data_IF_278232098177
#
_entry.id   IF_278232098177
#
_cell.length_a   1.000
_cell.length_b   1.000
_cell.length_c   1.000
_cell.angle_alpha   90.00
_cell.angle_beta   90.00
_cell.angle_gamma   90.00
#
_symmetry.space_group_name_H-M   'P 1'
#
loop_
_entity.id
_entity.type
_entity.pdbx_description
1 polymer ?
#
# COMPACT_ATOMS: atom_id res chain seq x y z
N UNK A 1 7.21 10.50 0.04
CA UNK A 1 7.95 9.50 0.73
C UNK A 1 7.96 9.07 1.58
N UNK A 2 8.08 7.91 1.79
CA UNK A 2 8.24 7.15 3.17
C UNK A 2 9.96 5.98 3.57
N UNK A 3 10.38 5.94 4.53
CA UNK A 3 12.15 5.64 5.13
C UNK A 3 11.27 4.23 5.84
N UNK A 4 11.64 2.79 5.16
CA UNK A 4 11.42 1.80 5.99
C UNK A 4 12.59 1.85 7.42
N UNK A 5 11.55 2.04 8.46
CA UNK A 5 12.59 1.75 10.05
C UNK A 5 13.10 0.63 9.86
N UNK A 6 11.35 0.07 9.90
CA UNK A 6 11.80 -2.11 10.16
C UNK A 6 10.82 -2.68 9.45
N UNK A 7 10.64 -3.90 9.39
CA UNK A 7 9.52 -4.72 8.89
C UNK A 7 9.61 -6.05 9.44
N UNK A 8 8.89 -6.16 9.81
CA UNK A 8 8.59 -7.70 10.80
C UNK A 8 7.58 -8.66 10.06
N UNK A 9 8.13 -9.31 9.03
CA UNK A 9 7.71 -9.99 7.96
C UNK A 9 8.72 -9.61 6.46
N UNK A 10 7.55 -10.26 5.59
CA UNK A 10 8.02 -9.76 4.24
C UNK A 10 6.86 -8.60 3.41
N UNK A 11 7.70 -7.82 2.58
CA UNK A 11 7.17 -6.74 1.95
C UNK A 11 7.89 -6.31 0.62
N UNK A 12 7.11 -6.16 -0.40
CA UNK A 12 7.75 -6.13 -1.84
C UNK A 12 6.17 -5.30 -2.44
N UNK A 13 6.50 -4.82 -3.69
CA UNK A 13 5.90 -3.65 -4.10
C UNK A 13 4.87 -4.57 -5.18
N UNK A 14 3.64 -4.36 -4.89
CA UNK A 14 2.90 -5.09 -5.83
C UNK A 14 1.97 -4.31 -6.55
N UNK A 15 1.39 -4.48 -8.18
CA UNK A 15 0.46 -3.73 -9.24
C UNK A 15 -0.58 -5.47 -9.34
N UNK A 16 -1.02 -4.84 -10.83
CA UNK A 16 -2.22 -6.33 -10.86
C UNK A 16 -1.74 -6.98 -11.37
N UNK A 17 -0.40 -6.84 -11.54
CA UNK A 17 0.50 -8.51 -12.10
C UNK A 17 1.22 -7.67 -13.53
N UNK A 18 2.03 -8.75 -14.14
CA UNK A 18 1.96 -8.89 -15.69
C UNK A 18 1.16 -9.96 -16.42
N UNK A 19 0.70 -10.07 -17.69
CA UNK A 19 -0.14 -10.18 -18.06
C UNK A 19 0.63 -10.95 -19.95
N UNK A 20 0.50 -12.23 -20.06
CA UNK A 20 1.32 -12.34 -21.45
C UNK A 20 2.35 -13.25 -21.20
N UNK A 21 3.01 -13.42 -19.91
CA UNK A 21 4.54 -14.05 -20.14
C UNK A 21 4.80 -15.22 -19.88
N UNK A 22 3.52 -16.20 -19.46
CA UNK A 22 3.19 -17.09 -19.31
C UNK A 22 4.96 -18.33 -20.12
N UNK A 23 4.34 -18.60 -21.50
CA UNK A 23 5.28 -18.61 -22.48
C UNK A 23 6.50 -18.78 -22.33
N UNK A 24 7.14 -17.85 -21.55
CA UNK A 24 8.40 -17.70 -21.01
C UNK A 24 8.84 -17.97 -19.51
N UNK A 25 8.09 -18.78 -18.98
CA UNK A 25 8.04 -19.33 -17.80
C UNK A 25 8.02 -18.10 -16.65
N UNK A 26 7.51 -17.36 -16.92
CA UNK A 26 7.01 -16.18 -16.06
C UNK A 26 5.57 -16.62 -15.50
N UNK A 27 5.07 -16.38 -14.41
CA UNK A 27 4.10 -16.37 -13.65
C UNK A 27 3.31 -14.65 -13.98
N UNK A 28 2.59 -14.52 -13.64
CA UNK A 28 1.78 -13.54 -13.54
C UNK A 28 2.06 -12.28 -12.31
N UNK A 29 2.44 -12.83 -11.11
CA UNK A 29 2.69 -11.98 -10.03
C UNK A 29 1.60 -11.18 -10.17
N UNK A 30 1.57 -10.03 -9.39
CA UNK A 30 0.79 -9.08 -8.80
C UNK A 30 0.11 -9.35 -7.17
N UNK A 31 -0.52 -8.44 -6.93
CA UNK A 31 -1.21 -8.71 -5.42
C UNK A 31 -2.27 -9.83 -5.21
N UNK A 32 -1.76 -10.25 -4.04
CA UNK A 32 -2.24 -11.59 -3.42
C UNK A 32 -3.77 -11.57 -3.15
N UNK A 33 -3.93 -10.16 -3.25
CA UNK A 33 -5.36 -9.51 -2.69
C UNK A 33 -5.84 -8.56 -3.38
N UNK A 34 -6.47 -8.51 -4.99
CA UNK A 34 -7.22 -7.94 -6.00
C UNK A 34 -8.26 -6.85 -5.33
N UNK A 35 -8.71 -7.17 -4.37
CA UNK A 35 -9.89 -6.25 -3.90
C UNK A 35 -9.30 -5.29 -2.88
N UNK A 36 -8.74 -5.55 -2.65
CA UNK A 36 -7.71 -4.70 -1.40
C UNK A 36 -7.36 -3.63 -1.93
N UNK A 37 -6.30 -4.01 -3.51
CA UNK A 37 -5.85 -3.21 -4.52
C UNK A 37 -7.06 -2.25 -4.80
N UNK A 38 -8.08 -2.54 -4.97
CA UNK A 38 -9.04 -1.81 -6.12
C UNK A 38 -9.24 -0.82 -5.04
N UNK A 39 -9.88 -1.54 -3.31
CA UNK A 39 -10.15 -0.23 -2.26
C UNK A 39 -9.06 0.55 -2.38
N UNK A 40 -8.01 0.31 -2.16
CA UNK A 40 -6.85 1.48 -2.10
C UNK A 40 -7.19 2.28 -2.78
N UNK A 41 -7.31 1.86 -3.92
CA UNK A 41 -7.12 3.05 -5.33
C UNK A 41 -8.30 3.82 -5.47
N UNK A 42 -9.40 3.25 -5.05
CA UNK A 42 -10.40 3.76 -5.03
C UNK A 42 -10.21 5.04 -3.60
N UNK A 43 -9.75 4.78 -2.35
CA UNK A 43 -9.30 5.91 -0.89
C UNK A 43 -8.99 6.74 -2.02
N UNK A 44 -7.79 6.53 -2.30
CA UNK A 44 -7.18 7.93 -2.94
C UNK A 44 -7.01 8.51 -4.29
N UNK A 45 -8.55 7.85 -4.87
CA UNK A 45 -8.72 8.52 -6.40
C UNK A 45 -7.70 8.24 -7.02
N UNK A 46 -7.27 7.12 -7.61
CA UNK A 46 -6.26 6.60 -8.58
C UNK A 46 -6.47 5.61 -9.39
N UNK A 47 -5.50 5.03 -10.18
CA UNK A 47 -5.93 3.81 -11.29
C UNK A 47 -5.25 2.21 -10.36
N UNK A 48 -6.36 1.78 -10.17
CA UNK A 48 -6.14 0.07 -9.51
C UNK A 48 -4.92 -0.59 -9.80
N UNK A 49 -4.14 0.01 -11.03
CA UNK A 49 -2.96 -0.60 -11.44
C UNK A 49 -1.51 0.39 -10.86
N UNK A 50 -2.10 1.22 -9.83
CA UNK A 50 -1.09 1.78 -9.15
C UNK A 50 -0.23 0.76 -7.92
N UNK A 51 1.11 1.05 -7.97
CA UNK A 51 1.77 0.02 -7.12
C UNK A 51 2.04 0.99 -5.62
N UNK A 52 1.45 -0.61 -5.54
CA UNK A 52 1.67 -0.49 -3.30
C UNK A 52 2.18 -1.62 -2.63
N UNK A 53 2.42 -1.57 -1.58
CA UNK A 53 3.37 -2.32 -0.86
C UNK A 53 2.65 -3.36 -0.56
N UNK A 54 2.41 -4.41 -0.55
CA UNK A 54 1.78 -5.75 0.25
C UNK A 54 3.00 -6.00 1.27
N UNK A 55 2.22 -6.14 2.81
CA UNK A 55 3.03 -6.45 4.11
C UNK A 55 2.52 -7.99 3.96
N UNK A 56 3.34 -9.36 4.40
CA UNK A 56 3.15 -10.41 4.74
C UNK A 56 3.20 -10.85 6.02
N UNK A 57 2.72 -10.78 6.81
CA UNK A 57 2.97 -11.16 8.63
C UNK A 57 2.82 -9.81 9.08
N UNK A 58 3.46 -8.96 10.34
CA UNK A 58 3.35 -8.47 11.34
C UNK A 58 3.83 -6.68 11.02
N UNK A 59 3.28 -6.75 9.87
CA UNK A 59 4.15 -4.99 9.38
C UNK A 59 4.81 -4.59 9.53
N UNK A 60 5.35 -3.00 10.05
CA UNK A 60 5.85 -2.37 10.21
C UNK A 60 6.31 -1.37 10.65
N UNK A 61 7.40 -0.58 10.18
CA UNK A 61 7.47 0.88 10.87
C UNK A 61 8.27 1.67 9.71
N UNK A 62 7.79 2.76 9.69
CA UNK A 62 7.56 3.72 8.35
C UNK A 62 7.62 5.23 9.06
N UNK A 63 9.11 6.00 8.67
CA UNK A 63 9.17 7.33 8.82
C UNK A 63 8.97 8.16 7.73
N UNK A 64 7.72 9.09 7.67
CA UNK A 64 7.14 9.98 6.47
C UNK A 64 8.23 10.86 6.26
N UNK A 65 9.04 11.38 5.48
CA UNK A 65 10.18 11.71 5.16
C UNK A 65 9.63 13.14 4.10
N UNK A 66 8.53 13.13 3.75
CA UNK A 66 7.60 14.14 3.02
C UNK A 66 6.05 14.22 3.11
N UNK A 67 5.40 15.18 3.50
CA UNK A 67 4.06 14.89 3.39
C UNK A 67 3.17 14.20 2.82
N UNK A 68 2.12 13.57 2.51
CA UNK A 68 1.74 12.56 1.98
C UNK A 68 0.12 11.93 2.33
N UNK A 69 -0.61 11.63 1.26
CA UNK A 69 -2.02 10.42 1.60
C UNK A 69 -1.23 8.94 1.45
N UNK A 70 -1.81 8.55 2.35
CA UNK A 70 -1.98 6.78 2.15
C UNK A 70 -3.30 6.08 2.24
N UNK A 71 -3.51 4.86 1.96
CA UNK A 71 -4.37 4.53 2.41
C UNK A 71 -3.98 2.25 2.76
N UNK A 72 -4.72 2.32 3.65
CA UNK A 72 -4.05 0.80 4.45
C UNK A 72 -5.46 0.15 4.45
N UNK A 73 -5.46 -0.87 3.73
CA UNK A 73 -6.31 -2.41 3.23
C UNK A 73 -6.19 -3.42 3.22
N UNK A 74 -6.87 -4.18 2.95
CA UNK A 74 -6.76 -5.73 3.13
C UNK A 74 -6.69 -6.38 4.39
N UNK A 75 -5.78 -7.25 5.07
CA UNK A 75 -5.89 -7.93 6.06
C UNK A 75 -5.57 -7.02 7.50
N UNK A 76 -6.49 -7.17 8.40
CA UNK A 76 -6.29 -5.70 9.13
C UNK A 76 -5.86 -6.17 10.39
N UNK A 77 -4.87 -4.82 10.09
CA UNK A 77 -3.93 -4.19 11.36
C UNK A 77 -3.82 -3.51 11.97
N UNK A 78 -3.53 -3.25 13.05
CA UNK A 78 -2.85 -2.25 14.11
C UNK A 78 -2.48 -1.25 13.61
N UNK A 79 -3.34 -0.34 13.27
CA UNK A 79 -2.20 1.04 12.46
C UNK A 79 -2.43 2.71 13.63
N UNK A 80 -0.84 2.91 14.11
CA UNK A 80 -1.23 4.72 13.85
C UNK A 80 0.29 4.95 13.37
N UNK A 81 0.24 6.37 13.53
CA UNK A 81 0.58 7.66 13.23
C UNK A 81 0.94 8.31 14.73
N UNK A 82 2.27 8.65 15.28
CA UNK A 82 2.86 8.92 16.51
C UNK A 82 2.07 8.41 17.32
N UNK A 83 1.73 7.48 18.09
CA UNK A 83 0.76 6.80 18.54
C UNK A 83 -1.02 7.28 18.44
N UNK A 84 -1.04 7.67 17.51
CA UNK A 84 -2.54 8.18 17.21
C UNK A 84 -3.11 6.85 16.44
N UNK A 85 -3.94 6.37 17.20
CA UNK A 85 -4.49 4.97 15.71
C UNK A 85 -5.26 5.61 14.98
N UNK A 86 -4.94 4.79 13.72
CA UNK A 86 -5.62 5.36 12.38
C UNK A 86 -6.54 4.40 12.15
N UNK A 87 -7.59 4.73 11.61
CA UNK A 87 -8.47 3.46 10.78
C UNK A 87 -8.21 2.78 9.64
N UNK A 88 -8.77 1.25 9.88
CA UNK A 88 -8.30 0.24 8.50
C UNK A 88 -9.26 0.59 7.61
N UNK A 89 -9.13 0.21 6.31
CA UNK A 89 -9.65 0.52 4.68
C UNK A 89 -10.53 2.29 5.07
N UNK A 90 -9.22 2.67 5.10
CA UNK A 90 -9.13 4.25 5.43
C UNK A 90 -8.20 5.12 4.85
N UNK A 91 -8.11 5.83 3.96
CA UNK A 91 -7.10 7.15 3.58
C UNK A 91 -6.58 7.86 4.60
N UNK A 92 -5.49 8.61 4.61
CA UNK A 92 -5.03 9.31 5.69
C UNK A 92 -4.23 9.91 5.19
N UNK A 93 -4.20 11.42 5.56
CA UNK A 93 -2.65 12.21 5.66
C UNK A 93 -1.84 12.21 6.72
N UNK A 94 -0.52 12.27 6.00
CA UNK A 94 0.27 11.78 6.96
C UNK A 94 1.58 13.20 6.56
N UNK A 95 2.14 13.57 7.96
CA UNK A 95 2.86 14.88 7.61
C UNK A 95 4.07 14.42 8.26
N UNK A 96 5.23 15.36 7.55
CA UNK A 96 6.96 14.98 7.39
C UNK A 96 6.83 14.80 8.76
N UNK A 97 7.80 13.59 9.23
CA UNK A 97 8.18 13.38 10.86
C UNK A 97 7.23 12.36 11.06
N UNK A 98 6.08 12.07 10.27
CA UNK A 98 5.47 11.27 11.57
C UNK A 98 5.95 9.62 11.41
N UNK A 99 5.78 9.19 12.19
CA UNK A 99 6.03 7.75 12.26
C UNK A 99 4.71 6.71 12.03
N UNK A 100 4.31 6.45 11.11
CA UNK A 100 3.36 4.70 10.80
C UNK A 100 3.97 4.11 11.61
N UNK A 101 2.85 3.38 11.97
CA UNK A 101 3.20 2.14 12.54
C UNK A 101 2.21 1.20 12.26
N UNK A 102 2.74 -0.45 11.84
CA UNK A 102 1.54 -1.39 11.06
C UNK A 102 1.78 -2.83 12.00
N UNK A 103 1.33 -2.95 12.80
CA UNK A 103 1.31 -4.16 13.53
C UNK A 103 0.28 -5.26 14.26
N UNK A 104 0.69 -6.56 13.76
CA UNK A 104 0.07 -7.64 14.20
C UNK A 104 -1.15 -7.57 13.40
N UNK A 105 -1.26 -8.43 12.14
CA UNK A 105 -2.45 -8.63 11.32
C UNK A 105 -3.52 -9.72 12.98
N UNK A 106 -4.79 -9.56 12.41
CA UNK A 106 -5.65 -10.34 13.35
C UNK A 106 -6.21 -11.29 12.54
N UNK A 107 -6.84 -10.61 11.23
CA UNK A 107 -7.20 -11.66 10.51
C UNK A 107 -7.05 -11.49 8.80
N UNK A 108 -6.37 -12.75 8.63
CA UNK A 108 -5.80 -12.37 7.09
C UNK A 108 -4.71 -12.92 7.22
N UNK A 109 -3.83 -12.35 5.97
CA UNK A 109 -2.11 -12.63 5.43
C UNK A 109 -2.08 -11.61 4.41
N UNK A 110 -2.85 -10.84 4.14
CA UNK A 110 -2.22 -9.87 2.98
C UNK A 110 -2.65 -8.49 3.50
N UNK A 111 -1.82 -7.50 4.01
CA UNK A 111 -2.11 -5.73 4.00
C UNK A 111 -1.43 -5.25 3.07
N UNK A 112 -1.95 -3.85 2.69
CA UNK A 112 -1.87 -3.03 1.69
C UNK A 112 -1.54 -1.62 2.26
N UNK A 113 -0.60 -1.32 2.34
CA UNK A 113 0.20 0.37 2.19
C UNK A 113 -0.07 0.97 0.99
N UNK A 114 -1.03 1.57 0.82
CA UNK A 114 -1.00 2.73 -0.59
C UNK A 114 -0.67 4.21 -0.66
N UNK A 115 -0.61 4.68 -1.27
CA UNK A 115 1.14 5.77 -1.83
C UNK A 115 0.19 6.55 -2.44
N UNK A 116 -0.54 7.68 -2.60
CA UNK A 116 -1.27 8.71 -3.58
C UNK A 116 0.09 8.47 -4.49
N UNK A 117 -0.62 8.19 -5.86
CA UNK A 117 0.09 8.47 -7.20
C UNK A 117 0.95 7.19 -7.30
N UNK A 118 0.62 6.08 -6.44
CA UNK A 118 1.67 4.83 -6.51
C UNK A 118 3.08 5.02 -5.71
N UNK A 119 3.77 3.82 -5.54
CA UNK A 119 5.11 3.46 -5.42
C UNK A 119 5.97 3.40 -6.47
N UNK A 120 7.06 4.37 -6.79
CA UNK A 120 8.06 4.25 -7.83
C UNK A 120 9.25 2.90 -7.60
N UNK A 121 8.70 1.48 -8.43
CA UNK A 121 9.50 0.91 -8.54
C UNK A 121 9.60 0.41 -9.80
N UNK A 122 10.52 -0.46 -10.21
CA UNK A 122 11.28 -0.71 -11.41
C UNK A 122 10.16 -1.36 -11.93
N UNK A 123 9.94 -1.65 -13.52
CA UNK A 123 8.54 -1.95 -14.40
C UNK A 123 9.59 -2.88 -14.77
N UNK A 124 9.29 -4.58 -14.74
CA UNK A 124 9.44 -6.06 -15.63
C UNK A 124 8.35 -6.23 -16.50
N UNK A 125 8.09 -6.47 -17.58
CA UNK A 125 7.10 -6.63 -18.35
C UNK A 125 6.20 -6.03 -18.18
N UNK A 126 6.13 -4.70 -18.19
CA UNK A 126 4.95 -3.92 -17.99
C UNK A 126 4.46 -3.80 -16.13
N UNK A 127 4.68 -4.46 -15.46
CA UNK A 127 4.75 -4.71 -14.00
C UNK A 127 5.41 -4.24 -12.99
N UNK A 128 5.04 -4.07 -11.80
CA UNK A 128 6.10 -3.35 -10.75
C UNK A 128 6.19 -4.66 -9.84
N UNK A 129 5.15 -5.57 -10.03
CA UNK A 129 4.93 -6.55 -9.08
C UNK A 129 6.66 -7.28 -9.03
N UNK A 130 6.98 -7.30 -7.55
CA UNK A 130 8.15 -8.11 -6.98
C UNK A 130 7.88 -9.72 -7.38
N UNK A 131 8.77 -10.84 -7.85
CA UNK A 131 8.51 -11.79 -7.64
C UNK A 131 10.34 -12.26 -7.18
N UNK A 132 10.40 -12.19 -6.18
CA UNK A 132 11.49 -12.84 -5.89
C UNK A 132 12.73 -13.95 -6.57
N UNK A 133 11.52 -15.07 -6.48
CA UNK A 133 12.32 -15.96 -6.41
C UNK A 133 12.66 -16.16 -7.92
N UNK A 134 12.08 -15.59 -8.95
CA UNK A 134 12.30 -15.42 -10.31
C UNK A 134 13.25 -14.30 -10.88
N UNK A 135 14.00 -13.90 -9.70
CA UNK A 135 14.91 -12.39 -9.54
C UNK A 135 14.50 -11.35 -9.85
N UNK A 136 13.08 -11.43 -9.82
CA UNK A 136 12.02 -9.87 -10.24
C UNK A 136 11.88 -8.97 -8.87
N UNK A 137 12.42 -7.76 -9.08
CA UNK A 137 12.49 -6.92 -7.87
C UNK A 137 12.96 -7.36 -6.56
N UNK A 138 12.57 -7.46 -5.49
CA UNK A 138 13.05 -7.63 -4.02
C UNK A 138 12.30 -7.02 -2.97
N UNK A 139 12.25 -7.99 -1.66
CA UNK A 139 11.72 -7.71 -0.50
C UNK A 139 12.16 -5.81 -0.03
N UNK A 140 11.29 -5.89 0.54
CA UNK A 140 11.69 -4.14 0.86
C UNK A 140 12.85 -4.33 2.28
N UNK A 141 13.32 -3.68 2.82
CA UNK A 141 14.19 -3.87 3.96
C UNK A 141 14.67 -2.24 4.60
N UNK A 142 14.86 -2.58 5.83
CA UNK A 142 15.12 -1.30 7.13
C UNK A 142 15.92 -0.13 6.14
N UNK A 143 15.89 1.12 6.15
CA UNK A 143 16.24 2.00 5.05
C UNK A 143 16.13 2.35 3.48
N UNK A 144 15.59 1.11 3.32
CA UNK A 144 15.09 1.57 1.95
C UNK A 144 14.36 2.51 1.64
N UNK A 145 14.48 4.06 0.81
CA UNK A 145 13.26 4.79 0.44
C UNK A 145 11.93 4.45 -0.22
N UNK A 146 11.23 4.48 0.38
CA UNK A 146 9.75 4.40 -0.61
C UNK A 146 9.30 5.97 -1.35
N UNK A 147 9.66 5.89 -2.62
CA UNK A 147 9.57 6.95 -3.60
C UNK A 147 7.88 6.95 -4.28
N UNK A 148 7.54 7.47 -4.00
CA UNK A 148 6.40 8.14 -4.62
C UNK A 148 6.70 8.07 -6.72
N UNK A 149 5.85 7.86 -6.90
CA UNK A 149 5.71 7.56 -8.84
C UNK A 149 5.25 9.22 -8.84
N UNK A 150 6.18 10.26 -9.37
CA UNK A 150 5.47 11.52 -9.74
C UNK A 150 4.81 11.92 -10.61
N UNK A 151 3.37 12.03 -9.80
CA UNK A 151 2.59 12.44 -10.61
C UNK A 151 2.55 14.51 -10.55
N UNK A 152 2.50 14.71 -12.22
CA UNK A 152 1.81 15.55 -12.54
C UNK A 152 0.25 16.47 -12.00
N UNK A 153 0.18 15.94 -11.15
CA UNK A 153 -1.74 16.37 -10.92
C UNK A 153 -1.64 17.22 -9.15
N UNK A 154 -2.04 18.38 -9.69
CA UNK A 154 -1.88 19.20 -8.62
C UNK A 154 -2.55 18.77 -7.29
N UNK A 155 -2.36 19.04 -6.11
CA UNK A 155 -3.12 19.40 -4.42
C UNK A 155 -4.66 19.23 -4.82
N UNK A 156 -5.32 18.28 -4.92
CA UNK A 156 -6.68 18.31 -4.70
C UNK A 156 -7.31 18.43 -3.09
N UNK A 157 -7.49 19.84 -2.97
CA UNK A 157 -8.46 19.83 -1.67
C UNK A 157 -9.12 18.96 -1.22
N UNK A 158 -8.26 18.02 -0.13
CA UNK A 158 -8.87 17.14 1.37
C UNK A 158 -10.44 17.37 1.37
N UNK A 159 -11.26 17.07 0.56
CA UNK A 159 -12.58 16.53 1.09
C UNK A 159 -12.88 15.16 2.11
N UNK A 160 -12.93 15.84 3.07
CA UNK A 160 -12.93 14.27 4.08
C UNK A 160 -14.46 14.29 4.09
N UNK A 161 -14.70 13.09 3.63
CA UNK A 161 -16.35 12.19 3.28
C UNK A 161 -16.24 11.34 4.04
N UNK A 162 -16.32 11.59 5.85
CA UNK A 162 -17.55 10.27 6.15
C UNK A 162 -18.29 9.65 5.39
N UNK A 163 -18.50 8.29 4.77
CA UNK A 163 -19.31 7.67 4.67
C UNK A 163 -19.99 6.99 5.93
N UNK A 164 -20.62 7.87 6.11
CA UNK A 164 -21.68 6.90 7.25
C UNK A 164 -22.53 6.42 6.42
N UNK A 165 -22.40 5.00 7.06
CA UNK A 165 -23.62 4.17 6.93
C UNK A 165 -24.84 4.55 7.08
N UNK A 166 -26.00 4.68 6.42
CA UNK A 166 -27.46 4.62 7.07
C UNK A 166 -27.63 3.50 7.65
N UNK A 167 -27.78 3.96 9.23
CA UNK A 167 -28.42 2.97 10.08
C UNK A 167 -29.69 2.85 9.57
N UNK A 168 -29.88 1.08 9.11
CA UNK A 168 -31.23 0.58 8.54
C UNK A 168 -31.88 0.90 10.43
N UNK A 169 -32.73 1.80 11.03
CA UNK A 169 -33.86 1.66 12.04
C UNK A 169 -34.92 0.30 11.48
N UNK A 170 -34.93 -0.93 11.81
CA UNK A 170 -36.02 -2.17 12.31
C UNK A 170 -36.49 -1.52 12.69
N UNK A 171 -38.17 -1.52 12.37
CA UNK A 171 -39.31 -1.27 13.47
C UNK A 171 -39.78 -2.41 13.73
#
# INVERSE_FOLDING_TARGET
>A
MLEVVSILGFSSFQDMGRNGFRSLGLSRSGAADYYAMAEGAALLDQSPNSTALELIGNGGTFNVLEDCMVALTGATMLASADQKPLAWNASHYLYKGNMLNLTTQQNGRYSYLHLRGGFKAPKVFNSCSAQPVAGIGQYTRPKDILAQLENKQDPIAVSYTHLTLPTICSV
#
